data_IF_293608275808
#
_entry.id   IF_293608275808
#
_cell.length_a   1.000
_cell.length_b   1.000
_cell.length_c   1.000
_cell.angle_alpha   90.00
_cell.angle_beta   90.00
_cell.angle_gamma   90.00
#
_symmetry.space_group_name_H-M   'P 1'
#
loop_
_entity.id
_entity.type
_entity.pdbx_description
1 polymer ?
#
# COMPACT_ATOMS: atom_id res chain seq x y z
N UNK A 1 -19.50 2.20 -10.83
CA UNK A 1 -20.00 3.70 -10.36
C UNK A 1 -17.99 4.40 -9.85
N UNK A 2 -17.14 5.29 -10.65
CA UNK A 2 -16.22 5.96 -10.26
C UNK A 2 -15.85 7.14 -9.61
N UNK A 3 -15.87 7.04 -8.29
CA UNK A 3 -15.36 8.83 -8.05
C UNK A 3 -14.52 9.59 -8.88
N UNK A 4 -14.37 10.43 -9.37
CA UNK A 4 -13.33 11.52 -10.10
C UNK A 4 -12.74 12.61 -9.43
N UNK A 5 -13.50 13.23 -8.76
CA UNK A 5 -12.91 14.15 -8.04
C UNK A 5 -14.51 15.00 -7.49
N UNK A 6 -13.55 16.21 -5.95
CA UNK A 6 -15.03 16.69 -5.19
C UNK A 6 -15.20 18.28 -5.77
N UNK A 7 -16.04 18.53 -6.09
CA UNK A 7 -16.09 20.20 -6.65
C UNK A 7 -17.16 20.79 -5.88
N UNK A 8 -16.41 21.71 -4.73
CA UNK A 8 -16.80 22.18 -3.54
C UNK A 8 -17.17 21.20 -2.29
N UNK A 9 -18.11 21.96 -1.92
CA UNK A 9 -18.55 21.45 -0.19
C UNK A 9 -20.11 20.23 -0.45
N UNK A 10 -20.95 20.15 -2.26
CA UNK A 10 -22.22 19.85 -2.32
C UNK A 10 -21.97 18.69 -3.44
N UNK A 11 -21.35 18.73 -4.59
CA UNK A 11 -20.86 17.90 -5.53
C UNK A 11 -19.87 17.31 -5.32
N UNK A 12 -20.08 15.87 -6.01
CA UNK A 12 -19.24 15.03 -6.06
C UNK A 12 -19.49 14.54 -7.73
N UNK A 13 -18.26 14.55 -8.68
CA UNK A 13 -18.26 14.19 -10.24
C UNK A 13 -17.84 12.81 -9.99
N UNK A 14 -18.54 12.07 -10.97
CA UNK A 14 -18.66 10.61 -10.71
C UNK A 14 -18.70 10.17 -12.44
N UNK A 15 -18.11 9.04 -12.78
CA UNK A 15 -17.78 7.87 -13.86
C UNK A 15 -18.61 6.97 -13.42
N UNK A 16 -19.49 6.90 -14.89
CA UNK A 16 -20.91 5.67 -15.08
C UNK A 16 -20.83 5.25 -16.47
N UNK A 17 -21.12 4.08 -16.33
CA UNK A 17 -21.35 3.19 -18.07
C UNK A 17 -22.75 3.19 -18.09
N UNK A 18 -23.80 3.82 -17.23
CA UNK A 18 -24.96 3.60 -17.34
C UNK A 18 -25.66 4.94 -17.01
N UNK A 19 -25.60 5.69 -17.22
CA UNK A 19 -26.04 7.24 -16.46
C UNK A 19 -28.00 7.34 -15.77
N UNK A 20 -28.45 6.16 -16.55
CA UNK A 20 -30.00 5.77 -16.42
C UNK A 20 -30.42 5.24 -15.15
N UNK A 21 -29.09 4.65 -14.04
CA UNK A 21 -29.35 3.73 -13.07
C UNK A 21 -29.45 4.22 -11.84
N UNK A 22 -30.65 4.91 -12.00
CA UNK A 22 -31.09 6.30 -10.68
C UNK A 22 -30.86 5.10 -9.22
N UNK A 23 -30.81 4.07 -9.20
CA UNK A 23 -30.56 3.23 -7.60
C UNK A 23 -29.29 3.75 -7.23
N UNK A 24 -27.94 3.27 -8.58
CA UNK A 24 -27.18 3.59 -8.23
C UNK A 24 -26.81 4.86 -7.63
N UNK A 25 -27.34 5.97 -8.31
CA UNK A 25 -27.21 7.42 -8.24
C UNK A 25 -27.58 7.68 -6.73
N UNK A 26 -29.03 7.03 -6.08
CA UNK A 26 -29.69 7.67 -5.24
C UNK A 26 -28.96 6.82 -4.18
N UNK A 27 -28.63 5.71 -4.32
CA UNK A 27 -27.60 5.03 -3.07
C UNK A 27 -25.95 5.75 -2.57
N UNK A 28 -25.41 6.73 -3.83
CA UNK A 28 -24.29 7.23 -4.06
C UNK A 28 -24.45 8.71 -2.83
N UNK A 29 -25.36 9.38 -3.33
CA UNK A 29 -25.92 10.78 -3.32
C UNK A 29 -26.14 9.96 -1.68
N UNK A 30 -26.86 9.31 -1.22
CA UNK A 30 -27.17 9.07 0.18
C UNK A 30 -26.24 8.85 1.40
N UNK A 31 -24.97 7.66 0.64
CA UNK A 31 -24.05 7.37 1.36
C UNK A 31 -23.22 8.82 1.75
N UNK A 32 -22.58 9.40 0.70
CA UNK A 32 -21.33 10.74 0.54
C UNK A 32 -22.57 11.95 0.73
N UNK A 33 -24.18 12.26 0.76
CA UNK A 33 -24.48 13.13 1.32
C UNK A 33 -24.35 14.81 0.45
N UNK A 34 -23.89 14.15 -1.12
CA UNK A 34 -23.59 15.11 -1.88
C UNK A 34 -24.14 14.85 -3.12
N UNK A 35 -24.97 15.88 -4.01
CA UNK A 35 -25.72 15.92 -5.67
C UNK A 35 -23.96 14.89 -6.29
N UNK A 36 -24.52 14.35 -7.52
CA UNK A 36 -23.92 13.33 -8.31
C UNK A 36 -23.81 14.29 -9.75
N UNK A 37 -22.60 14.60 -10.02
CA UNK A 37 -22.48 15.04 -11.67
C UNK A 37 -21.77 13.82 -12.19
N UNK A 38 -22.81 13.68 -13.10
CA UNK A 38 -22.68 12.40 -13.85
C UNK A 38 -21.78 12.59 -15.14
N UNK A 39 -20.42 11.94 -15.61
CA UNK A 39 -20.03 11.15 -16.49
C UNK A 39 -20.05 10.00 -16.96
N UNK A 40 -20.26 10.05 -18.52
CA UNK A 40 -20.61 8.91 -18.97
C UNK A 40 -18.80 8.38 -19.69
N UNK A 41 -18.62 7.03 -19.20
CA UNK A 41 -17.26 6.84 -19.54
C UNK A 41 -17.51 5.03 -19.95
N UNK A 42 -16.77 4.50 -20.65
CA UNK A 42 -16.72 2.99 -21.05
C UNK A 42 -16.23 2.35 -20.05
N UNK A 43 -17.03 1.04 -19.67
CA UNK A 43 -17.59 0.04 -18.43
C UNK A 43 -15.45 -0.61 -18.49
N UNK A 44 -14.91 -0.71 -19.75
CA UNK A 44 -13.85 -1.30 -19.68
C UNK A 44 -12.42 -0.23 -19.14
N UNK A 45 -12.89 1.27 -19.08
CA UNK A 45 -12.02 2.67 -18.22
C UNK A 45 -12.15 2.35 -16.73
N UNK A 46 -13.67 2.97 -16.48
CA UNK A 46 -14.00 2.31 -15.29
C UNK A 46 -13.31 1.07 -14.68
N UNK A 47 -13.63 0.18 -15.04
CA UNK A 47 -12.68 -1.26 -14.32
C UNK A 47 -11.08 -0.98 -14.33
N UNK A 48 -10.60 -0.39 -15.45
CA UNK A 48 -9.27 0.00 -15.54
C UNK A 48 -8.91 0.62 -14.53
N UNK A 49 -9.91 2.05 -14.38
CA UNK A 49 -9.44 3.24 -12.92
C UNK A 49 -9.37 2.35 -11.89
N UNK A 50 -10.47 1.94 -11.37
CA UNK A 50 -10.83 0.94 -10.34
C UNK A 50 -9.64 0.18 -10.05
N UNK A 51 -8.85 -1.11 -10.74
CA UNK A 51 -8.27 -1.72 -10.70
C UNK A 51 -6.69 -0.79 -10.15
N UNK A 52 -6.60 0.50 -11.23
CA UNK A 52 -5.47 0.72 -10.70
C UNK A 52 -5.54 1.79 -9.58
N UNK A 53 -6.47 2.06 -8.86
CA UNK A 53 -6.95 2.69 -7.52
C UNK A 53 -6.98 1.97 -6.26
N UNK A 54 -7.61 1.07 -6.43
CA UNK A 54 -7.99 0.15 -5.85
C UNK A 54 -7.49 -1.12 -4.82
N UNK A 55 -7.31 -1.60 -6.45
CA UNK A 55 -6.88 -3.24 -6.28
C UNK A 55 -5.66 -2.94 -5.18
N UNK A 56 -4.73 -2.29 -5.50
CA UNK A 56 -3.42 -2.08 -4.53
C UNK A 56 -4.20 -1.38 -2.95
N UNK A 57 -4.46 -0.86 -2.97
CA UNK A 57 -5.04 -0.76 -1.09
C UNK A 57 -5.87 -1.85 -1.01
N UNK A 58 -6.24 -3.05 -1.36
CA UNK A 58 -6.51 -3.89 -0.78
C UNK A 58 -5.58 -4.93 -0.72
N UNK A 59 -4.76 -4.87 -2.07
CA UNK A 59 -3.55 -6.08 -1.59
C UNK A 59 -2.04 -5.65 -0.08
N UNK A 60 -1.72 -4.12 -0.09
CA UNK A 60 -1.74 -3.67 0.95
C UNK A 60 -2.05 -3.67 1.97
N UNK A 61 -3.29 -3.70 2.20
CA UNK A 61 -4.19 -3.69 3.27
C UNK A 61 -4.33 -5.38 3.59
N UNK A 62 -4.58 -6.31 2.58
CA UNK A 62 -4.49 -7.81 3.27
C UNK A 62 -3.04 -7.71 3.64
N UNK A 63 -1.84 -7.71 3.27
CA UNK A 63 -0.53 -7.73 3.78
C UNK A 63 -0.75 -7.47 4.93
N UNK A 64 -1.11 -5.91 5.15
CA UNK A 64 -0.93 -5.41 6.14
C UNK A 64 -1.83 -6.02 7.15
N UNK A 65 -2.80 -6.39 7.41
CA UNK A 65 -3.80 -6.98 8.24
C UNK A 65 -3.15 -8.66 8.57
N UNK A 66 -2.26 -9.51 7.64
CA UNK A 66 -1.73 -10.64 7.98
C UNK A 66 -0.73 -10.40 8.64
N UNK A 67 0.74 -9.44 7.93
CA UNK A 67 1.27 -9.10 9.04
C UNK A 67 1.21 -8.48 10.58
N UNK A 68 0.13 -7.72 10.70
CA UNK A 68 -0.34 -7.41 11.90
C UNK A 68 -0.91 -8.92 12.84
N UNK A 69 -1.35 -9.11 12.33
CA UNK A 69 -1.51 -10.88 12.97
C UNK A 69 -0.56 -12.10 13.28
N UNK A 70 0.13 -11.61 12.72
CA UNK A 70 1.71 -12.32 12.76
C UNK A 70 2.25 -11.86 14.03
N UNK A 71 2.46 -10.69 14.49
CA UNK A 71 2.89 -9.92 15.74
C UNK A 71 2.06 -10.54 16.99
N UNK A 72 0.46 -10.57 16.60
CA UNK A 72 -0.16 -10.70 17.97
C UNK A 72 0.33 -12.09 18.26
N UNK A 73 0.58 -13.06 17.43
CA UNK A 73 0.93 -14.09 17.54
C UNK A 73 2.15 -14.54 18.40
N UNK A 74 3.66 -13.83 17.68
CA UNK A 74 4.59 -13.74 18.15
C UNK A 74 4.16 -13.46 19.72
N UNK A 75 3.85 -12.09 20.35
CA UNK A 75 3.95 -11.78 21.62
C UNK A 75 3.60 -12.64 22.46
N UNK A 76 2.22 -13.57 22.23
CA UNK A 76 1.48 -14.96 22.72
C UNK A 76 2.46 -15.48 23.29
N UNK A 77 3.69 -16.34 21.51
CA UNK A 77 4.27 -17.38 22.34
C UNK A 77 5.52 -16.57 23.33
N UNK A 78 5.68 -15.84 23.57
CA UNK A 78 6.99 -14.83 24.25
C UNK A 78 6.82 -15.22 25.48
N UNK A 79 5.48 -15.55 26.10
CA UNK A 79 5.42 -15.84 27.75
C UNK A 79 5.78 -17.32 28.41
N UNK A 80 6.20 -18.18 27.15
CA UNK A 80 6.41 -19.64 28.18
C UNK A 80 8.13 -20.02 27.25
N UNK A 81 8.89 -19.84 28.37
CA UNK A 81 9.94 -20.34 28.85
C UNK A 81 11.62 -20.29 27.88
N UNK A 82 12.43 -19.92 27.44
CA UNK A 82 13.41 -19.83 27.42
C UNK A 82 14.08 -21.38 26.58
N UNK A 83 15.35 -20.37 25.94
CA UNK A 83 16.18 -21.11 25.08
C UNK A 83 15.44 -21.94 23.80
N UNK A 84 16.19 -21.52 22.81
CA UNK A 84 17.03 -21.70 21.62
C UNK A 84 17.08 -20.59 20.48
N UNK A 85 17.95 -19.64 20.26
CA UNK A 85 18.34 -18.84 18.76
C UNK A 85 18.19 -19.74 17.76
N UNK A 86 16.75 -19.70 16.92
CA UNK A 86 16.10 -20.42 16.02
C UNK A 86 17.06 -19.31 15.02
N UNK A 87 17.78 -20.30 14.52
CA UNK A 87 18.17 -19.13 13.32
C UNK A 87 17.17 -19.44 11.91
N UNK A 88 16.43 -18.54 11.92
CA UNK A 88 15.90 -18.00 11.02
C UNK A 88 15.95 -18.36 9.50
N UNK A 89 15.74 -19.39 8.72
CA UNK A 89 15.86 -19.76 8.07
C UNK A 89 15.76 -18.81 6.50
N UNK A 90 16.35 -18.06 6.72
CA UNK A 90 16.34 -16.48 5.63
C UNK A 90 15.93 -17.01 3.95
N UNK A 91 16.56 -18.15 3.65
CA UNK A 91 16.07 -18.72 2.20
C UNK A 91 14.99 -19.06 1.30
N UNK A 92 13.98 -19.82 2.51
CA UNK A 92 12.94 -20.08 1.58
C UNK A 92 11.42 -19.33 2.12
N UNK A 93 11.27 -18.87 2.95
CA UNK A 93 10.33 -18.35 3.29
C UNK A 93 10.25 -16.72 2.89
N UNK A 94 11.22 -16.38 3.31
CA UNK A 94 11.35 -14.57 2.98
C UNK A 94 10.44 -13.99 1.98
N UNK A 95 10.35 -14.74 1.04
CA UNK A 95 9.87 -14.61 -0.61
C UNK A 95 8.46 -14.26 -0.66
N UNK A 96 7.79 -15.26 0.05
CA UNK A 96 6.09 -15.11 0.32
C UNK A 96 5.84 -14.48 1.66
N UNK A 97 6.58 -13.69 2.55
CA UNK A 97 6.60 -13.02 3.67
C UNK A 97 5.25 -11.74 2.91
N UNK A 98 4.31 -11.45 3.95
CA UNK A 98 3.20 -10.21 3.48
C UNK A 98 4.23 -9.30 3.50
N UNK A 99 5.41 -9.07 4.52
CA UNK A 99 6.23 -7.53 4.13
C UNK A 99 7.12 -7.64 2.54
N UNK A 100 7.39 -9.02 1.92
CA UNK A 100 8.04 -9.07 0.58
C UNK A 100 6.94 -8.71 -0.53
N UNK A 101 5.84 -9.01 -0.37
CA UNK A 101 4.29 -9.17 -1.28
C UNK A 101 4.12 -7.61 -1.16
N UNK A 102 4.14 -6.55 -0.12
CA UNK A 102 3.75 -5.72 0.08
C UNK A 102 5.01 -4.79 -0.58
N UNK A 103 5.69 -4.81 0.02
CA UNK A 103 7.60 -4.04 -1.04
C UNK A 103 7.22 -3.97 -2.75
N UNK A 104 6.74 -5.63 -3.08
CA UNK A 104 6.19 -5.84 -4.33
C UNK A 104 5.34 -5.26 -4.95
N UNK A 105 4.61 -4.71 -4.38
CA UNK A 105 3.29 -4.28 -4.16
C UNK A 105 3.53 -3.02 -4.64
N UNK A 106 4.03 -2.62 -3.63
CA UNK A 106 4.76 -0.69 -4.04
C UNK A 106 5.37 -0.23 -5.21
N UNK A 107 6.52 -1.47 -5.01
CA UNK A 107 7.20 -1.61 -6.75
C UNK A 107 6.60 -1.25 -7.80
N UNK A 108 5.72 -2.39 -7.84
CA UNK A 108 4.43 -2.05 -9.19
C UNK A 108 3.92 -1.08 -9.37
N UNK A 109 3.49 -0.43 -8.22
CA UNK A 109 2.30 1.13 -8.00
C UNK A 109 3.49 2.17 -8.52
N UNK A 110 4.74 1.88 -8.22
CA UNK A 110 5.73 3.32 -8.54
C UNK A 110 6.01 3.19 -9.65
N UNK A 111 6.31 1.65 -10.70
CA UNK A 111 6.36 1.68 -11.66
C UNK A 111 4.91 1.99 -12.98
N UNK A 112 3.57 1.78 -12.15
CA UNK A 112 2.70 2.01 -12.80
C UNK A 112 2.41 3.53 -12.94
N UNK A 113 2.67 4.77 -11.82
CA UNK A 113 2.82 5.88 -11.42
C UNK A 113 3.79 6.44 -12.09
N UNK A 114 4.32 5.58 -12.49
CA UNK A 114 5.67 6.35 -13.40
C UNK A 114 6.92 7.39 -12.29
N UNK A 115 6.89 7.04 -11.35
CA UNK A 115 7.43 7.25 -10.01
C UNK A 115 8.66 7.26 -10.69
N UNK A 116 10.13 8.30 -10.21
CA UNK A 116 11.58 8.16 -9.93
C UNK A 116 11.86 7.73 -9.02
N UNK A 117 10.97 7.92 -7.90
CA UNK A 117 12.08 7.56 -6.62
C UNK A 117 10.78 6.88 -6.06
N UNK A 118 11.06 6.24 -4.58
CA UNK A 118 10.29 6.06 -3.63
C UNK A 118 10.83 6.30 -2.35
N UNK A 119 9.90 6.89 -1.55
CA UNK A 119 11.07 7.36 -0.43
C UNK A 119 10.10 6.51 0.84
N UNK A 120 10.94 6.04 1.71
CA UNK A 120 10.44 5.24 2.76
C UNK A 120 10.86 5.68 3.83
N UNK A 121 9.92 6.45 4.89
CA UNK A 121 10.67 7.46 5.75
C UNK A 121 9.95 6.72 7.02
N UNK A 122 11.05 6.62 7.95
CA UNK A 122 10.12 6.22 9.85
C UNK A 122 9.69 7.39 10.41
N UNK A 123 8.84 7.10 11.20
CA UNK A 123 8.46 8.01 11.76
C UNK A 123 7.79 7.43 13.34
N UNK A 124 7.66 8.26 14.58
CA UNK A 124 7.57 7.87 15.85
C UNK A 124 6.30 6.82 15.61
N UNK A 125 5.26 7.03 14.93
CA UNK A 125 4.13 5.88 15.10
C UNK A 125 3.98 5.13 13.55
N UNK A 126 4.30 5.00 12.57
CA UNK A 126 4.27 4.68 11.46
C UNK A 126 5.59 5.03 10.66
N UNK A 127 5.88 4.19 9.82
CA UNK A 127 6.68 4.34 8.43
C UNK A 127 5.69 4.56 7.63
N UNK A 128 6.13 6.29 6.83
CA UNK A 128 5.33 7.30 5.71
C UNK A 128 6.28 6.79 3.96
N UNK A 129 5.50 6.02 3.51
CA UNK A 129 6.11 5.40 2.14
C UNK A 129 5.38 6.46 0.89
N UNK A 130 6.36 7.51 0.34
CA UNK A 130 6.17 8.23 -0.82
C UNK A 130 6.76 8.64 -1.97
N UNK A 131 5.65 8.16 -3.12
CA UNK A 131 6.07 8.04 -4.51
C UNK A 131 6.83 9.84 -5.21
N UNK A 132 7.80 9.64 -5.61
CA UNK A 132 8.10 11.12 -6.74
C UNK A 132 7.63 10.65 -7.93
N UNK A 133 6.31 11.55 -8.50
CA UNK A 133 5.57 11.27 -9.77
C UNK A 133 5.99 12.84 -10.15
N UNK A 134 6.29 13.09 -11.55
CA UNK A 134 6.45 14.38 -12.64
C UNK A 134 7.24 15.51 -10.92
N UNK A 135 8.31 15.15 -10.52
CA UNK A 135 9.10 16.06 -9.62
C UNK A 135 7.96 16.17 -8.46
N UNK A 136 7.32 15.84 -8.12
CA UNK A 136 6.35 16.07 -6.99
C UNK A 136 6.71 14.96 -5.71
N UNK A 137 6.22 14.86 -4.78
CA UNK A 137 6.21 13.77 -3.82
C UNK A 137 4.51 13.56 -3.37
N UNK A 138 3.89 12.48 -4.00
CA UNK A 138 2.59 12.22 -4.47
C UNK A 138 2.37 11.18 -3.21
N UNK A 139 0.98 11.12 -3.06
CA UNK A 139 0.52 9.70 -2.75
C UNK A 139 2.05 9.19 -1.20
N UNK A 140 0.56 9.22 -0.08
CA UNK A 140 1.55 8.72 1.30
C UNK A 140 0.58 7.21 1.40
N UNK A 141 1.44 6.34 1.38
CA UNK A 141 0.91 5.06 2.39
C UNK A 141 1.96 4.89 3.78
N UNK A 142 0.75 4.73 4.91
CA UNK A 142 1.30 4.49 5.93
C UNK A 142 1.18 3.33 6.47
N UNK A 143 2.16 2.85 6.96
CA UNK A 143 2.48 1.43 7.32
C UNK A 143 3.28 1.67 8.89
N UNK A 144 2.61 0.46 9.85
CA UNK A 144 2.68 0.35 11.48
C UNK A 144 4.65 0.03 11.21
N UNK A 145 4.91 0.81 12.17
CA UNK A 145 6.27 1.69 12.43
C UNK A 145 7.04 0.01 12.55
N UNK A 146 6.51 -0.96 13.65
CA UNK A 146 6.95 -2.07 13.55
C UNK A 146 7.77 -3.02 12.14
N UNK A 147 6.87 -2.74 11.16
CA UNK A 147 7.28 -3.38 9.82
C UNK A 147 8.39 -2.61 8.91
N UNK A 148 9.06 -1.55 9.86
CA UNK A 148 9.72 -0.75 9.32
C UNK A 148 11.07 -1.93 9.09
N UNK A 149 11.61 -2.21 10.36
CA UNK A 149 12.60 -3.25 10.09
C UNK A 149 12.51 -4.10 9.08
N UNK A 150 11.99 -5.07 8.95
CA UNK A 150 11.24 -6.09 8.09
C UNK A 150 11.23 -5.40 6.24
N UNK A 151 10.61 -4.32 6.30
CA UNK A 151 10.82 -3.72 4.91
C UNK A 151 12.75 -3.33 4.35
N UNK A 152 13.14 -2.60 5.58
CA UNK A 152 14.60 -2.27 5.30
C UNK A 152 15.28 -3.58 5.09
N UNK A 153 15.01 -4.49 5.95
CA UNK A 153 16.13 -5.72 5.76
C UNK A 153 15.83 -6.37 3.91
N UNK A 154 14.52 -6.87 3.94
CA UNK A 154 14.36 -7.05 2.33
C UNK A 154 14.88 -6.45 1.75
N UNK A 155 14.93 -4.91 1.84
CA UNK A 155 15.24 -3.79 0.66
C UNK A 155 16.75 -4.03 0.40
N UNK A 156 17.35 -4.38 1.79
CA UNK A 156 19.25 -4.82 1.70
C UNK A 156 19.42 -6.08 0.63
N UNK A 157 18.77 -6.77 1.78
CA UNK A 157 18.86 -8.58 0.53
C UNK A 157 18.42 -8.27 -0.76
N UNK A 158 17.11 -7.72 -1.46
CA UNK A 158 17.11 -7.36 -2.29
C UNK A 158 18.40 -6.62 -2.94
N UNK A 159 18.71 -5.93 -2.66
CA UNK A 159 20.02 -4.80 -3.51
C UNK A 159 20.85 -5.49 -2.85
N UNK A 160 21.48 -6.04 -2.02
CA UNK A 160 22.92 -7.15 -1.62
C UNK A 160 23.62 -5.95 -1.47
N UNK A 161 22.77 -5.02 0.30
CA UNK A 161 23.39 -4.11 1.03
C UNK A 161 23.30 -5.43 1.96
N UNK A 162 24.71 -4.85 3.34
CA UNK A 162 24.53 -5.31 4.22
C UNK A 162 23.61 -5.28 5.46
N UNK A 163 23.06 -6.10 5.89
CA UNK A 163 21.64 -6.52 7.15
C UNK A 163 21.87 -5.92 8.25
N UNK A 164 23.55 -6.18 8.79
CA UNK A 164 23.79 -6.40 10.09
C UNK A 164 24.61 -4.55 10.20
N UNK A 165 24.88 -3.54 9.47
CA UNK A 165 25.02 -2.50 9.14
C UNK A 165 23.50 -1.33 9.38
N UNK A 166 23.72 -1.02 10.62
CA UNK A 166 22.36 -0.26 10.45
C UNK A 166 22.93 1.35 10.63
N UNK A 167 23.68 1.90 11.15
CA UNK A 167 24.52 2.84 11.14
C UNK A 167 24.89 3.92 9.94
N UNK A 168 25.63 3.62 9.25
CA UNK A 168 25.83 3.69 7.69
C UNK A 168 25.11 4.05 6.65
N UNK A 169 25.14 5.06 5.86
CA UNK A 169 24.90 4.96 4.23
C UNK A 169 25.02 3.58 3.67
N UNK A 170 24.63 3.18 2.87
CA UNK A 170 24.53 2.05 1.60
C UNK A 170 23.93 2.73 0.46
N UNK A 171 24.34 1.95 -0.27
CA UNK A 171 23.97 1.81 -1.70
C UNK A 171 23.68 0.52 -2.67
N UNK A 172 22.90 0.24 -3.28
CA UNK A 172 23.16 -1.43 -4.10
C UNK A 172 22.00 -1.16 -5.18
N UNK A 173 21.92 -2.42 -5.61
CA UNK A 173 21.07 -2.51 -7.06
C UNK A 173 20.39 -3.44 -6.95
N UNK A 174 18.71 -3.13 -6.98
CA UNK A 174 17.90 -4.25 -7.32
C UNK A 174 17.90 -4.74 -9.17
#
# INVERSE_FOLDING_TARGET
ILPLYLEGSDKSTVAMSDPTDVRAIDELESITKRKADIRVAEISEIKSAINRHYRLSSSLKEALAEASIRDKNSHRASSAKGKAAESVNLNHGAENSPVARMLDSMIEQAVRDRASDIHIEPSEKSTRVRFRVDGALRRSIEIPAHLHSEITARVKILSGMDIAEKRRPQDGRI
#
